data_IF_398397941434
#
_entry.id   IF_398397941434
#
_cell.length_a   1.000
_cell.length_b   1.000
_cell.length_c   1.000
_cell.angle_alpha   90.00
_cell.angle_beta   90.00
_cell.angle_gamma   90.00
#
_symmetry.space_group_name_H-M   'P 1'
#
loop_
_entity.id
_entity.type
_entity.pdbx_description
1 polymer ?
#
# COMPACT_ATOMS: atom_id res chain seq x y z
N UNK A 1 21.12 -46.15 -64.55
CA UNK A 1 19.58 -45.92 -63.74
C UNK A 1 19.82 -44.79 -64.69
N UNK A 2 18.07 -44.28 -65.09
CA UNK A 2 18.13 -43.47 -66.18
C UNK A 2 17.68 -42.46 -65.30
N UNK A 3 18.43 -41.27 -65.42
CA UNK A 3 17.75 -40.12 -64.49
C UNK A 3 17.25 -39.45 -65.59
N UNK A 4 15.51 -38.93 -65.05
CA UNK A 4 14.24 -38.44 -65.37
C UNK A 4 14.26 -37.00 -64.28
N UNK A 5 15.08 -35.91 -65.26
CA UNK A 5 14.97 -34.67 -64.77
C UNK A 5 13.34 -34.13 -64.15
N UNK A 6 12.09 -34.33 -64.81
CA UNK A 6 11.08 -33.66 -64.07
C UNK A 6 10.48 -34.44 -63.02
N UNK A 7 11.09 -35.84 -62.76
CA UNK A 7 10.77 -35.99 -61.59
C UNK A 7 11.67 -35.58 -60.35
N UNK A 8 13.16 -34.94 -60.52
CA UNK A 8 13.68 -34.29 -59.71
C UNK A 8 13.38 -32.97 -59.08
N UNK A 9 13.07 -32.15 -60.13
CA UNK A 9 12.01 -30.57 -60.21
C UNK A 9 10.70 -30.80 -58.95
N UNK A 10 10.09 -32.15 -59.40
CA UNK A 10 8.45 -32.60 -58.39
C UNK A 10 9.10 -32.54 -57.15
N UNK A 11 10.16 -33.44 -57.16
CA UNK A 11 10.31 -33.59 -55.54
C UNK A 11 10.58 -32.48 -54.64
N UNK A 12 11.83 -31.32 -55.91
CA UNK A 12 11.78 -30.61 -54.75
C UNK A 12 10.96 -28.95 -55.02
N UNK A 13 9.66 -29.54 -55.42
CA UNK A 13 8.60 -28.44 -55.44
C UNK A 13 8.23 -28.62 -54.58
N UNK A 14 7.80 -30.42 -53.84
CA UNK A 14 7.16 -31.24 -52.59
C UNK A 14 7.90 -30.45 -51.86
N UNK A 15 9.17 -30.86 -51.64
CA UNK A 15 9.85 -30.30 -50.13
C UNK A 15 9.66 -29.34 -49.97
N UNK A 16 9.34 -28.23 -50.91
CA UNK A 16 9.36 -26.68 -50.44
C UNK A 16 7.68 -26.28 -50.26
N UNK A 17 6.93 -26.86 -50.40
CA UNK A 17 5.72 -26.76 -49.80
C UNK A 17 5.33 -27.47 -48.61
N UNK A 18 5.95 -28.54 -48.35
CA UNK A 18 6.29 -29.20 -47.06
C UNK A 18 7.22 -28.43 -45.75
N UNK A 19 8.13 -27.47 -46.40
CA UNK A 19 8.42 -26.91 -45.55
C UNK A 19 8.00 -24.91 -45.38
N UNK A 20 6.69 -24.65 -46.23
CA UNK A 20 6.15 -23.44 -46.09
C UNK A 20 4.92 -24.04 -45.38
N UNK A 21 4.37 -25.16 -45.11
CA UNK A 21 3.71 -25.77 -44.29
C UNK A 21 3.83 -25.79 -43.09
N UNK A 22 4.94 -26.34 -42.48
CA UNK A 22 5.12 -26.07 -41.31
C UNK A 22 5.36 -24.98 -40.30
N UNK A 23 6.27 -23.90 -41.59
CA UNK A 23 6.17 -22.36 -41.11
C UNK A 23 4.70 -22.06 -40.92
N UNK A 24 3.79 -21.99 -41.63
CA UNK A 24 2.57 -21.81 -41.39
C UNK A 24 2.02 -22.02 -40.13
N UNK A 25 1.77 -23.36 -40.10
CA UNK A 25 1.39 -24.11 -38.39
C UNK A 25 2.01 -23.71 -37.48
N UNK A 26 3.24 -23.38 -37.12
CA UNK A 26 4.19 -22.63 -36.38
C UNK A 26 3.92 -21.59 -35.94
N UNK A 27 3.06 -20.51 -37.11
CA UNK A 27 2.85 -19.41 -37.10
C UNK A 27 1.42 -19.29 -36.09
N UNK A 28 0.44 -20.36 -37.22
CA UNK A 28 -0.85 -20.28 -36.70
C UNK A 28 -1.04 -20.49 -35.19
N UNK A 29 0.02 -21.27 -34.53
CA UNK A 29 -0.30 -22.23 -33.42
C UNK A 29 0.71 -20.87 -32.28
N UNK A 30 1.25 -20.45 -32.93
CA UNK A 30 2.15 -18.85 -32.11
C UNK A 30 1.01 -17.83 -31.82
N UNK A 31 0.06 -17.45 -32.79
CA UNK A 31 -1.11 -16.61 -32.72
C UNK A 31 -2.06 -17.31 -32.05
N UNK A 32 -2.28 -18.41 -31.84
CA UNK A 32 -3.54 -18.86 -30.69
C UNK A 32 -2.97 -18.50 -29.52
N UNK A 33 -1.92 -19.13 -28.80
CA UNK A 33 -1.15 -18.84 -27.69
C UNK A 33 -0.93 -17.60 -27.40
N UNK A 34 -0.66 -16.39 -27.92
CA UNK A 34 -0.33 -15.04 -28.02
C UNK A 34 -2.08 -14.32 -27.65
N UNK A 35 -2.78 -15.19 -28.25
CA UNK A 35 -4.14 -14.45 -28.00
C UNK A 35 -4.99 -15.19 -26.80
N UNK A 36 -4.65 -16.01 -26.66
CA UNK A 36 -5.26 -17.11 -24.98
C UNK A 36 -4.43 -16.17 -24.28
N UNK A 37 -3.11 -15.92 -24.34
CA UNK A 37 -2.63 -15.08 -23.27
C UNK A 37 -3.19 -13.75 -22.77
N UNK A 38 -2.93 -12.81 -23.87
CA UNK A 38 -3.70 -11.43 -23.65
C UNK A 38 -5.06 -11.36 -23.20
N UNK A 39 -6.19 -12.50 -23.27
CA UNK A 39 -7.70 -12.75 -22.14
C UNK A 39 -6.86 -12.75 -21.20
N UNK A 40 -6.23 -13.34 -20.34
CA UNK A 40 -5.69 -13.46 -18.86
C UNK A 40 -4.92 -11.91 -18.65
N UNK A 41 -3.83 -11.73 -19.34
CA UNK A 41 -3.74 -10.33 -18.86
C UNK A 41 -4.19 -9.07 -18.79
N UNK A 42 -5.17 -8.81 -19.83
CA UNK A 42 -6.12 -7.96 -20.22
C UNK A 42 -6.50 -7.92 -18.43
N UNK A 43 -7.11 -8.92 -17.91
CA UNK A 43 -7.75 -8.45 -16.45
C UNK A 43 -6.74 -7.97 -15.51
N UNK A 44 -5.98 -8.79 -15.32
CA UNK A 44 -4.93 -8.34 -14.36
C UNK A 44 -4.72 -6.87 -14.93
N UNK A 45 -3.95 -6.67 -15.63
CA UNK A 45 -3.72 -4.85 -15.98
C UNK A 45 -4.91 -4.16 -15.52
N UNK A 46 -6.03 -4.42 -16.01
CA UNK A 46 -6.66 -4.07 -15.62
C UNK A 46 -6.97 -3.32 -14.12
N UNK A 47 -7.29 -4.29 -13.03
CA UNK A 47 -7.06 -4.19 -11.82
C UNK A 47 -6.04 -3.62 -11.25
N UNK A 48 -4.80 -3.86 -11.78
CA UNK A 48 -3.76 -3.54 -11.29
C UNK A 48 -3.49 -1.19 -11.77
N UNK A 49 -4.32 -1.28 -13.27
CA UNK A 49 -4.37 0.58 -13.15
C UNK A 49 -5.52 0.89 -12.53
N UNK A 50 -6.79 0.36 -12.06
CA UNK A 50 -7.09 0.72 -11.07
C UNK A 50 -6.83 0.87 -9.59
N UNK A 51 -6.63 -0.05 -9.20
CA UNK A 51 -5.43 0.09 -7.71
C UNK A 51 -4.43 1.53 -7.80
N UNK A 52 -3.42 1.33 -8.72
CA UNK A 52 -2.73 2.46 -8.85
C UNK A 52 -3.38 3.96 -8.75
N UNK A 53 -4.72 4.02 -9.71
CA UNK A 53 -5.25 4.97 -10.03
C UNK A 53 -6.00 5.41 -8.35
N UNK A 54 -6.33 4.52 -7.73
CA UNK A 54 -6.87 5.07 -6.48
C UNK A 54 -6.10 5.30 -5.32
N UNK A 55 -4.63 4.66 -5.27
CA UNK A 55 -3.52 4.74 -4.56
C UNK A 55 -2.87 6.29 -5.08
N UNK A 56 -3.05 6.49 -6.08
CA UNK A 56 -2.44 7.93 -7.00
C UNK A 56 -3.05 9.27 -6.03
N UNK A 57 -4.52 9.00 -6.71
CA UNK A 57 -5.54 10.16 -5.29
C UNK A 57 -5.72 10.02 -4.24
N UNK A 58 -5.50 8.62 -4.05
CA UNK A 58 -5.99 8.64 -2.53
C UNK A 58 -5.28 9.53 -1.39
N UNK A 59 -6.19 10.34 -0.50
CA UNK A 59 -6.04 11.52 0.29
C UNK A 59 -6.30 10.94 1.57
N UNK A 60 -5.49 10.81 2.88
CA UNK A 60 -6.30 10.26 3.72
C UNK A 60 -5.98 11.28 4.76
N UNK A 61 -7.40 11.81 6.05
CA UNK A 61 -7.27 12.45 7.28
C UNK A 61 -7.37 11.97 8.19
N UNK A 62 -6.99 11.55 9.53
CA UNK A 62 -7.29 10.74 10.78
C UNK A 62 -6.79 11.51 11.37
N UNK A 63 -8.18 11.89 12.50
CA UNK A 63 -8.51 13.09 13.06
C UNK A 63 -8.49 12.45 14.67
N UNK A 64 -8.43 13.26 15.69
CA UNK A 64 -8.70 12.62 17.06
C UNK A 64 -8.06 11.52 17.56
N UNK A 65 -6.87 10.97 17.08
CA UNK A 65 -5.85 9.66 17.17
C UNK A 65 -5.49 9.86 18.76
N UNK A 66 -6.03 8.88 19.67
CA UNK A 66 -5.09 8.03 20.57
C UNK A 66 -5.63 6.41 20.90
N UNK A 67 -4.16 6.10 20.92
CA UNK A 67 -3.44 4.91 21.02
C UNK A 67 -3.30 4.52 22.44
N UNK A 68 -3.97 3.47 22.94
CA UNK A 68 -3.42 3.16 24.27
C UNK A 68 -2.83 1.59 24.45
N UNK A 69 -1.93 1.32 24.91
CA UNK A 69 -1.61 0.45 25.11
C UNK A 69 -1.62 0.09 26.77
N UNK A 70 -2.41 -0.98 27.39
CA UNK A 70 -3.11 -1.05 28.96
C UNK A 70 -1.58 -2.34 29.35
N UNK A 71 -0.56 -2.73 30.06
CA UNK A 71 -0.27 -3.73 30.25
C UNK A 71 -0.97 -4.07 31.93
N UNK A 72 -1.58 -5.43 31.92
CA UNK A 72 -2.43 -5.88 32.93
C UNK A 72 -1.56 -7.14 33.35
N UNK A 73 -0.95 -7.86 32.75
CA UNK A 73 -0.11 -9.01 32.86
C UNK A 73 0.58 -8.54 34.07
N UNK A 74 1.35 -7.48 34.16
CA UNK A 74 2.54 -7.36 35.22
C UNK A 74 1.90 -7.27 36.83
N UNK A 75 1.75 -8.24 37.19
CA UNK A 75 0.69 -8.35 38.85
C UNK A 75 1.67 -7.02 39.71
N UNK A 76 2.76 -6.83 39.41
CA UNK A 76 3.36 -6.05 40.77
C UNK A 76 3.28 -4.32 40.12
N UNK A 77 3.10 -4.11 38.75
CA UNK A 77 3.10 -3.05 38.50
C UNK A 77 2.36 -2.59 37.37
N UNK A 78 0.86 -2.25 37.11
CA UNK A 78 0.03 -1.58 36.17
C UNK A 78 0.77 -0.63 35.42
N UNK A 79 0.96 -0.59 34.13
CA UNK A 79 1.32 0.64 33.36
C UNK A 79 0.29 1.01 32.11
N UNK A 80 0.21 2.17 31.87
CA UNK A 80 -0.20 2.41 30.34
C UNK A 80 0.45 3.45 29.85
N UNK A 81 0.76 3.04 28.54
CA UNK A 81 1.97 3.56 27.48
C UNK A 81 0.82 4.78 27.05
N UNK A 82 0.52 5.12 26.07
CA UNK A 82 -0.46 5.70 25.52
C UNK A 82 0.41 7.19 24.15
N UNK A 83 -0.03 7.33 23.41
CA UNK A 83 -0.01 8.18 22.55
C UNK A 83 -1.37 8.95 21.54
N UNK A 84 -0.92 10.35 21.59
CA UNK A 84 -2.21 11.27 21.30
C UNK A 84 -1.93 11.62 20.24
N UNK A 85 -2.72 12.42 19.06
CA UNK A 85 -2.53 13.21 18.19
C UNK A 85 -3.72 14.09 17.09
N UNK A 86 -3.77 15.26 17.18
CA UNK A 86 -4.74 15.48 16.68
C UNK A 86 -4.99 15.12 15.15
N UNK A 87 -4.39 15.10 14.44
CA UNK A 87 -4.36 14.51 12.79
C UNK A 87 -2.97 13.65 12.31
N UNK A 88 -3.56 12.95 11.57
CA UNK A 88 -2.08 12.25 11.04
C UNK A 88 -3.14 12.61 8.98
N UNK A 89 -1.80 13.31 8.50
CA UNK A 89 -2.64 13.71 7.36
C UNK A 89 -1.74 12.59 6.37
N UNK A 90 -2.08 12.20 5.23
CA UNK A 90 -1.22 11.48 3.75
C UNK A 90 -2.14 11.55 2.38
N UNK A 91 -1.54 12.77 1.55
CA UNK A 91 -1.64 13.23 0.32
C UNK A 91 -0.51 12.97 -0.44
N UNK A 92 -1.07 13.38 -1.59
CA UNK A 92 -0.41 13.24 -2.81
C UNK A 92 0.50 14.76 -3.05
N UNK A 93 2.09 14.72 -3.20
CA UNK A 93 2.72 16.08 -3.79
C UNK A 93 3.31 16.19 -5.32
N UNK A 94 3.84 16.60 -5.81
CA UNK A 94 4.56 17.03 -6.86
C UNK A 94 6.15 16.52 -6.57
N UNK A 95 7.08 16.53 -7.54
CA UNK A 95 8.25 16.32 -6.91
C UNK A 95 8.87 17.52 -6.33
N UNK A 96 8.55 18.75 -5.97
CA UNK A 96 8.96 20.08 -5.31
C UNK A 96 8.24 20.26 -3.92
N UNK A 97 7.54 19.04 -3.56
CA UNK A 97 6.07 18.73 -1.97
C UNK A 97 5.44 19.55 -2.10
N UNK A 98 4.61 20.09 -3.76
CA UNK A 98 3.32 21.00 -3.28
C UNK A 98 2.45 19.96 -3.69
N UNK A 99 1.20 20.52 -2.75
CA UNK A 99 -0.21 19.35 -2.90
C UNK A 99 -0.66 19.98 -4.31
N UNK A 100 -0.89 18.76 -4.81
CA UNK A 100 -0.89 18.39 -6.23
C UNK A 100 -1.92 17.62 -6.80
N UNK A 101 -2.78 17.44 -7.56
CA UNK A 101 -3.74 16.29 -7.98
C UNK A 101 -2.75 15.32 -8.98
N UNK A 102 -2.26 14.19 -8.38
CA UNK A 102 -1.59 13.37 -9.70
C UNK A 102 -2.15 13.35 -10.91
N UNK A 103 -1.09 13.79 -12.25
CA UNK A 103 -1.19 13.47 -13.49
C UNK A 103 -1.16 11.64 -13.66
N UNK A 104 -1.68 10.68 -14.43
CA UNK A 104 -2.04 9.70 -14.65
C UNK A 104 -0.76 9.20 -15.10
N UNK A 105 0.23 10.14 -16.08
CA UNK A 105 1.10 9.65 -16.36
C UNK A 105 2.69 9.51 -15.96
N UNK A 106 2.37 10.13 -14.43
CA UNK A 106 3.60 10.16 -13.78
C UNK A 106 4.19 8.66 -13.37
N UNK A 107 5.34 7.87 -13.03
CA UNK A 107 6.10 6.82 -12.99
C UNK A 107 6.13 6.77 -11.53
N UNK A 108 6.15 7.69 -11.20
CA UNK A 108 6.44 8.13 -9.22
C UNK A 108 5.54 8.62 -8.88
N UNK A 109 5.15 8.27 -7.73
CA UNK A 109 4.02 9.12 -6.88
C UNK A 109 4.72 9.51 -5.70
N UNK A 110 4.26 10.70 -5.48
CA UNK A 110 5.09 11.45 -4.16
C UNK A 110 3.88 11.30 -2.74
N UNK A 111 4.35 10.90 -2.02
CA UNK A 111 2.90 10.93 -1.03
C UNK A 111 3.85 11.74 0.06
N UNK A 112 3.34 12.55 0.90
CA UNK A 112 3.79 13.81 1.99
C UNK A 112 2.97 13.00 3.22
N UNK A 113 3.28 13.20 4.17
CA UNK A 113 2.86 12.29 5.52
C UNK A 113 3.29 13.44 6.21
N UNK A 114 1.87 13.97 7.26
CA UNK A 114 1.96 15.40 7.89
C UNK A 114 1.31 14.66 9.48
N UNK A 115 1.97 14.92 10.58
CA UNK A 115 1.59 14.05 12.10
C UNK A 115 1.18 15.81 12.78
N UNK A 116 0.29 15.99 12.99
CA UNK A 116 0.04 17.38 13.78
C UNK A 116 -0.15 16.78 15.81
N UNK A 117 -0.08 17.61 16.71
CA UNK A 117 0.38 17.69 17.73
C UNK A 117 0.20 16.27 18.30
N UNK A 118 1.55 15.53 17.69
CA UNK A 118 2.20 14.07 18.80
C UNK A 118 2.60 14.16 20.38
N UNK A 119 1.69 14.13 21.00
CA UNK A 119 2.34 13.84 22.27
C UNK A 119 2.11 12.45 23.11
N UNK A 120 3.07 11.90 23.53
CA UNK A 120 3.59 10.26 24.11
C UNK A 120 3.39 10.62 26.11
N UNK A 121 2.60 9.91 26.49
CA UNK A 121 2.64 9.68 27.78
C UNK A 121 2.90 8.24 28.66
N UNK A 122 2.92 7.94 29.87
CA UNK A 122 3.32 7.31 30.68
C UNK A 122 2.93 7.15 31.59
N UNK A 123 1.81 5.92 32.26
CA UNK A 123 1.13 6.17 33.69
C UNK A 123 1.50 5.24 33.63
N UNK A 124 2.01 5.20 35.48
CA UNK A 124 2.06 4.30 36.46
C UNK A 124 1.08 3.83 37.33
N UNK A 125 0.58 2.99 37.93
CA UNK A 125 -0.42 2.77 38.57
C UNK A 125 -1.46 3.05 38.43
N UNK A 126 -1.90 2.14 37.10
CA UNK A 126 -3.64 2.37 36.89
C UNK A 126 -4.07 1.54 36.50
N UNK A 127 -5.20 1.82 37.01
CA UNK A 127 -6.42 0.64 37.08
C UNK A 127 -7.06 0.06 35.73
N UNK A 128 -7.58 -1.12 35.95
CA UNK A 128 -7.83 -2.07 34.41
C UNK A 128 -8.90 -1.23 33.98
N UNK A 129 -8.92 -1.08 32.63
CA UNK A 129 -10.39 -0.98 32.20
C UNK A 129 -11.03 -2.16 31.63
N UNK A 130 -10.40 -3.59 32.04
CA UNK A 130 -11.42 -4.41 31.02
C UNK A 130 -12.66 -4.82 31.67
N UNK A 131 -13.29 -4.05 32.94
CA UNK A 131 -14.47 -3.90 33.09
C UNK A 131 -15.35 -2.34 33.38
N UNK A 132 -14.44 -1.57 32.36
CA UNK A 132 -15.53 -0.41 32.27
C UNK A 132 -16.38 -0.55 30.69
N UNK A 133 -17.30 0.31 30.78
CA UNK A 133 -18.24 0.01 29.60
C UNK A 133 -17.80 1.01 28.73
N UNK A 134 -18.19 1.00 27.19
CA UNK A 134 -17.79 1.82 26.26
C UNK A 134 -17.48 3.66 26.72
N UNK A 135 -18.36 3.69 27.32
CA UNK A 135 -18.60 5.46 27.81
C UNK A 135 -17.69 5.70 28.97
N UNK A 136 -17.52 4.46 29.72
CA UNK A 136 -16.55 5.02 30.64
C UNK A 136 -15.12 4.77 30.29
N UNK A 137 -14.72 4.06 29.26
CA UNK A 137 -13.52 4.28 28.54
C UNK A 137 -13.29 5.36 27.58
N UNK A 138 -14.58 6.03 27.27
CA UNK A 138 -14.25 6.81 26.35
C UNK A 138 -13.90 8.81 27.35
N UNK A 139 -14.79 8.62 28.28
CA UNK A 139 -15.19 9.62 29.43
C UNK A 139 -13.55 9.94 29.67
N UNK A 140 -13.15 8.58 30.28
CA UNK A 140 -11.48 8.24 30.84
C UNK A 140 -10.51 8.88 29.80
N UNK A 141 -10.13 8.27 28.29
CA UNK A 141 -10.00 8.83 27.69
C UNK A 141 -9.62 10.38 26.76
N UNK A 142 -10.92 10.97 27.39
CA UNK A 142 -11.23 12.28 27.09
C UNK A 142 -9.93 13.24 28.07
N UNK A 143 -10.40 12.32 29.63
CA UNK A 143 -9.89 12.96 30.42
C UNK A 143 -8.10 13.20 30.84
N UNK A 144 -7.96 11.90 29.92
CA UNK A 144 -6.49 11.96 29.43
C UNK A 144 -5.56 12.98 28.72
N UNK A 145 -6.73 13.54 27.49
CA UNK A 145 -6.03 14.00 26.96
C UNK A 145 -6.17 15.92 27.46
N UNK A 146 -7.03 16.18 28.21
CA UNK A 146 -6.97 17.11 28.85
C UNK A 146 -6.05 17.63 29.86
N UNK A 147 -5.36 16.36 30.98
CA UNK A 147 -4.66 16.34 31.60
C UNK A 147 -3.62 16.46 31.08
N UNK A 148 -2.90 16.28 29.91
CA UNK A 148 -1.09 16.34 29.34
C UNK A 148 -0.86 17.84 28.74
N UNK A 149 -1.40 18.95 29.23
CA UNK A 149 -0.88 19.77 29.28
C UNK A 149 -0.98 19.75 30.98
N UNK A 150 0.56 19.41 31.33
CA UNK A 150 1.55 20.55 32.84
C UNK A 150 1.24 21.76 32.27
N UNK A 151 1.41 22.47 33.49
CA UNK A 151 1.56 23.58 33.39
C UNK A 151 2.99 23.36 33.68
N UNK A 152 4.00 23.40 32.78
CA UNK A 152 5.13 23.62 33.47
C UNK A 152 5.63 24.24 34.31
N UNK A 153 6.06 23.87 35.52
CA UNK A 153 6.16 24.86 36.33
C UNK A 153 7.77 25.00 36.49
N UNK A 154 8.49 25.52 35.65
CA UNK A 154 9.75 26.18 35.39
C UNK A 154 10.50 26.58 36.87
N UNK A 155 9.74 26.68 37.52
CA UNK A 155 10.59 26.69 39.20
C UNK A 155 11.54 26.20 39.73
N UNK A 156 11.34 24.74 39.53
CA UNK A 156 12.06 23.42 40.54
C UNK A 156 12.96 23.06 39.40
N UNK A 157 13.67 23.26 38.94
CA UNK A 157 14.91 23.04 37.99
C UNK A 157 15.98 23.70 38.37
N UNK A 158 16.32 23.85 39.18
CA UNK A 158 18.03 23.92 39.74
C UNK A 158 18.97 23.47 38.94
N UNK A 159 19.75 23.88 38.14
CA UNK A 159 20.64 23.22 37.50
C UNK A 159 21.82 23.12 38.49
N UNK A 160 22.87 22.03 38.39
CA UNK A 160 24.46 22.10 39.23
C UNK A 160 25.25 22.57 38.20
#
# INVERSE_FOLDING_TARGET
VHYDPEQSEQREYENKMKEVEKVEEFRRQREKYANNDKGLHHKDTFVERLQFHILRNLEITVENIHITFDDQTTKSYSFQFGLTLNYLKLYTTNEQWEEMESKEEAKIIYKFGEINQLSIYWNSNVQSRLNLTKEQIIDDLKSTNHLNYPKMNYSSYHFP
#
